data_IF_355146631090
#
_entry.id   IF_355146631090
#
_cell.length_a   1.000
_cell.length_b   1.000
_cell.length_c   1.000
_cell.angle_alpha   90.00
_cell.angle_beta   90.00
_cell.angle_gamma   90.00
#
_symmetry.space_group_name_H-M   'P 1'
#
loop_
_entity.id
_entity.type
_entity.pdbx_description
1 polymer ?
#
# COMPACT_ATOMS: atom_id res chain seq x y z
N UNK A 1 6.55 11.27 6.81
CA UNK A 1 5.90 9.74 6.89
C UNK A 1 4.51 10.14 6.38
N UNK A 2 4.04 9.26 5.53
CA UNK A 2 3.02 9.46 4.80
C UNK A 2 1.97 8.39 5.28
N UNK A 3 0.71 8.76 5.48
CA UNK A 3 -0.43 7.55 6.37
C UNK A 3 -1.54 7.98 4.76
N UNK A 4 -1.90 6.82 4.41
CA UNK A 4 -3.20 6.96 3.82
C UNK A 4 -4.34 5.49 3.56
N UNK A 5 -5.32 5.75 2.91
CA UNK A 5 -6.19 4.52 2.80
C UNK A 5 -6.15 4.16 1.32
N UNK A 6 -6.18 2.77 0.94
CA UNK A 6 -5.47 2.58 -0.10
C UNK A 6 -5.97 2.83 -1.24
N UNK A 7 -7.55 3.41 -1.65
CA UNK A 7 -7.86 4.39 -2.71
C UNK A 7 -7.33 5.34 -2.79
N UNK A 8 -7.44 6.27 -1.58
CA UNK A 8 -6.86 7.42 -1.76
C UNK A 8 -5.00 7.96 -2.28
N UNK A 9 -4.62 6.29 -1.76
CA UNK A 9 -3.23 6.55 -2.17
C UNK A 9 -2.82 5.76 -3.96
N UNK A 10 -3.95 5.31 -4.48
CA UNK A 10 -3.55 4.65 -5.79
C UNK A 10 -3.48 6.12 -6.22
N UNK A 11 -5.21 6.74 -6.24
CA UNK A 11 -5.81 7.90 -6.79
C UNK A 11 -4.35 9.23 -7.14
N UNK A 12 -4.26 9.36 -5.67
CA UNK A 12 -2.62 10.04 -5.94
C UNK A 12 -1.68 9.44 -6.47
N UNK A 13 -1.38 7.91 -6.62
CA UNK A 13 -0.09 7.72 -7.55
C UNK A 13 -0.24 7.46 -9.19
N UNK A 14 -1.87 7.62 -9.71
CA UNK A 14 -1.90 7.40 -10.51
C UNK A 14 -2.39 8.73 -11.08
N UNK A 15 -2.99 9.59 -10.81
CA UNK A 15 -3.46 10.83 -11.18
C UNK A 15 -2.66 11.78 -10.93
N UNK A 16 -2.04 12.18 -9.69
CA UNK A 16 -0.98 13.56 -9.22
C UNK A 16 0.20 13.70 -9.74
N UNK A 17 0.38 14.15 -10.73
CA UNK A 17 2.03 14.25 -11.51
C UNK A 17 3.05 14.76 -10.60
N UNK A 18 4.28 13.85 -10.65
CA UNK A 18 5.15 13.44 -10.15
C UNK A 18 5.18 12.59 -8.84
N UNK A 19 3.60 12.31 -8.00
CA UNK A 19 3.39 11.60 -6.89
C UNK A 19 4.19 10.32 -7.04
N UNK A 20 3.97 9.54 -8.02
CA UNK A 20 4.65 8.01 -8.38
C UNK A 20 6.29 7.91 -8.19
N UNK A 21 6.74 9.08 -8.95
CA UNK A 21 8.47 9.47 -8.80
C UNK A 21 8.99 9.74 -6.93
N UNK A 22 7.84 10.36 -6.40
CA UNK A 22 8.08 10.47 -4.72
C UNK A 22 7.85 9.24 -4.25
N UNK A 23 7.28 8.01 -4.25
CA UNK A 23 7.54 6.96 -4.22
C UNK A 23 8.84 5.72 -4.21
N UNK A 24 9.36 6.22 -5.20
CA UNK A 24 11.00 5.26 -5.50
C UNK A 24 11.66 5.76 -4.72
N UNK A 25 11.50 7.16 -3.10
CA UNK A 25 12.29 7.29 -2.16
C UNK A 25 11.77 6.52 -0.83
N UNK A 26 10.86 5.32 -0.92
CA UNK A 26 10.61 4.53 0.02
C UNK A 26 10.95 3.51 0.85
N UNK A 27 11.55 3.81 1.88
CA UNK A 27 12.39 2.44 2.39
C UNK A 27 11.78 1.56 3.34
N UNK A 28 10.56 1.33 4.05
CA UNK A 28 9.12 0.96 4.67
C UNK A 28 8.06 1.64 4.50
N UNK A 29 7.68 0.05 4.05
CA UNK A 29 5.57 0.54 3.68
C UNK A 29 5.08 -0.61 5.10
N UNK A 30 3.98 -0.10 6.10
CA UNK A 30 3.28 -1.01 6.54
C UNK A 30 1.96 -1.14 6.65
N UNK A 31 1.60 -2.22 6.35
CA UNK A 31 -0.01 -2.50 6.02
C UNK A 31 -0.45 -3.12 7.16
N UNK A 32 -1.46 -2.56 8.04
CA UNK A 32 -1.83 -2.30 8.88
C UNK A 32 -3.74 -2.41 8.76
N UNK A 33 -4.47 -3.27 9.69
CA UNK A 33 -5.40 -3.96 9.41
C UNK A 33 -6.00 -4.70 8.40
N UNK A 34 -4.87 -5.55 7.84
CA UNK A 34 -4.46 -6.53 6.86
C UNK A 34 -5.71 -6.56 5.94
N UNK A 35 -6.18 -7.54 7.25
CA UNK A 35 -7.66 -8.40 7.11
C UNK A 35 -8.48 -7.76 6.57
N UNK A 36 -9.11 -6.43 7.02
CA UNK A 36 -10.14 -5.24 7.56
C UNK A 36 -9.65 -5.05 6.03
N UNK A 37 -8.35 -4.49 5.45
CA UNK A 37 -8.59 -4.15 4.50
C UNK A 37 -8.34 -4.81 2.83
N UNK A 38 -8.34 -6.44 3.02
CA UNK A 38 -8.72 -7.57 1.85
C UNK A 38 -10.53 -7.79 2.26
N UNK A 39 -10.90 -7.46 3.28
CA UNK A 39 -12.50 -7.46 3.55
C UNK A 39 -13.27 -6.77 2.84
N UNK A 40 -12.52 -5.09 3.15
CA UNK A 40 -13.01 -4.28 2.16
C UNK A 40 -13.07 -3.92 0.64
N UNK A 41 -12.06 -4.94 0.27
CA UNK A 41 -12.11 -5.10 -0.96
C UNK A 41 -10.40 -4.44 -2.14
N UNK A 42 -9.98 -3.80 -0.94
CA UNK A 42 -9.02 -3.23 -1.31
C UNK A 42 -7.52 -3.91 -1.92
N UNK A 43 -7.71 -5.35 -2.04
CA UNK A 43 -6.63 -6.06 -2.75
C UNK A 43 -5.81 -5.52 -4.30
N UNK A 44 -6.25 -5.56 -5.00
CA UNK A 44 -6.17 -4.70 -6.03
C UNK A 44 -5.21 -3.14 -6.13
N UNK A 45 -5.95 -2.10 -5.15
CA UNK A 45 -5.33 -1.26 -4.48
C UNK A 45 -3.94 -1.23 -4.15
N UNK A 46 -3.99 -2.11 -3.06
CA UNK A 46 -2.72 -2.56 -2.28
C UNK A 46 -2.00 -3.03 -3.35
N UNK A 47 -2.18 -3.87 -4.19
CA UNK A 47 -1.14 -4.49 -5.38
C UNK A 47 -0.67 -3.29 -6.28
N UNK A 48 -1.40 -2.33 -6.62
CA UNK A 48 -1.00 -1.57 -7.42
C UNK A 48 0.13 -0.33 -6.65
N UNK A 49 -0.01 0.00 -5.53
CA UNK A 49 0.55 0.90 -4.41
C UNK A 49 1.93 0.01 -4.22
N UNK A 50 2.31 -1.17 -3.85
CA UNK A 50 2.96 -2.11 -4.06
C UNK A 50 4.15 -1.99 -5.14
N UNK A 51 3.31 -2.10 -6.50
CA UNK A 51 4.28 -2.26 -7.61
C UNK A 51 5.17 -0.97 -7.98
N UNK A 52 4.25 0.46 -7.31
CA UNK A 52 4.61 1.85 -7.03
C UNK A 52 6.10 2.22 -5.96
N UNK A 53 6.00 1.41 -5.13
CA UNK A 53 6.95 1.56 -4.43
C UNK A 53 8.51 0.50 -4.81
N UNK A 54 9.44 1.07 -4.75
CA UNK A 54 10.86 0.31 -4.89
C UNK A 54 10.64 -1.36 -4.18
N UNK A 55 11.09 -2.22 -4.64
CA UNK A 55 11.24 -3.68 -4.28
C UNK A 55 12.05 -3.52 -3.32
N UNK A 56 13.85 -2.74 -3.38
CA UNK A 56 13.75 -3.36 -2.13
C UNK A 56 13.65 -2.00 -0.73
N UNK A 57 12.71 -2.53 0.06
CA UNK A 57 12.74 -2.14 1.03
C UNK A 57 12.31 -3.25 2.36
N UNK A 58 11.79 -2.19 3.50
CA UNK A 58 11.27 -3.47 4.52
C UNK A 58 9.53 -2.96 4.57
N UNK A 59 9.28 -4.11 4.34
CA UNK A 59 7.52 -4.44 4.32
C UNK A 59 7.13 -4.80 5.76
N UNK A 60 6.50 -4.87 6.40
CA UNK A 60 5.67 -4.96 7.86
C UNK A 60 4.24 -5.19 7.14
N UNK A 61 3.50 -6.10 7.79
CA UNK A 61 1.98 -6.64 7.57
C UNK A 61 1.66 -6.88 9.06
N UNK A 62 0.77 -5.98 9.77
CA UNK A 62 -0.16 -6.37 10.72
C UNK A 62 -1.77 -6.41 10.57
N UNK A 63 -2.14 -7.34 11.45
CA UNK A 63 -3.56 -8.35 10.69
C UNK A 63 -4.15 -8.97 12.58
N UNK A 64 -5.33 -8.77 12.81
CA UNK A 64 -5.77 -9.28 13.70
C UNK A 64 -5.77 -10.77 13.49
N UNK A 65 -6.63 -11.17 12.09
CA UNK A 65 -6.54 -12.73 11.82
C UNK A 65 -5.38 -13.07 10.02
N UNK A 66 -5.28 -13.73 10.47
CA UNK A 66 -4.81 -14.56 9.09
C UNK A 66 -5.52 -15.63 8.35
N UNK A 67 -6.15 -15.18 7.45
CA UNK A 67 -7.05 -16.30 6.79
C UNK A 67 -6.14 -17.22 6.39
N UNK A 68 -6.62 -18.54 6.97
CA UNK A 68 -5.89 -19.63 5.62
C UNK A 68 -6.46 -19.80 4.27
N UNK A 69 -5.30 -19.69 3.36
CA UNK A 69 -5.84 -20.14 2.07
C UNK A 69 -6.91 -20.59 1.36
#
# INVERSE_FOLDING_TARGET
>A
ILVATPGRLRDHTENTPGFATRLLGVKMLVLDEADHLLDMGFRKDIEKIIDAVPKQRQTLLFSATVPDE
#
